data_IF_427860125915
#
_entry.id   IF_427860125915
#
_cell.length_a   1.000
_cell.length_b   1.000
_cell.length_c   1.000
_cell.angle_alpha   90.00
_cell.angle_beta   90.00
_cell.angle_gamma   90.00
#
_symmetry.space_group_name_H-M   'P 1'
#
loop_
_entity.id
_entity.type
_entity.pdbx_description
1 polymer ?
#
# COMPACT_ATOMS: atom_id res chain seq x y z
N UNK A 1 11.30 -15.84 13.70
CA UNK A 1 11.23 -15.73 14.48
C UNK A 1 9.19 -15.09 13.95
N UNK A 2 8.45 -16.12 14.68
CA UNK A 2 6.82 -15.80 13.89
C UNK A 2 6.11 -14.58 14.11
N UNK A 3 5.78 -14.00 13.53
CA UNK A 3 5.05 -13.00 13.88
C UNK A 3 3.51 -13.21 12.90
N UNK A 4 2.49 -13.70 13.79
CA UNK A 4 1.53 -14.06 13.73
C UNK A 4 0.87 -12.70 13.49
N UNK A 5 -0.17 -12.99 12.76
CA UNK A 5 -1.23 -11.76 12.17
C UNK A 5 -1.57 -11.57 13.76
N UNK A 6 -1.40 -10.21 14.17
CA UNK A 6 -2.13 -9.26 15.12
C UNK A 6 -2.68 -8.38 14.44
N UNK A 7 -3.59 -8.55 13.53
CA UNK A 7 -4.43 -7.75 14.03
C UNK A 7 -5.24 -7.86 15.08
N UNK A 8 -5.52 -6.63 15.86
CA UNK A 8 -6.15 -7.40 17.20
C UNK A 8 -7.15 -8.43 16.84
N UNK A 9 -7.48 -9.57 17.99
CA UNK A 9 -7.92 -10.63 17.77
C UNK A 9 -9.44 -10.55 17.21
N UNK A 10 -9.77 -9.17 18.09
CA UNK A 10 -11.04 -9.42 18.38
C UNK A 10 -11.92 -8.63 17.03
N UNK A 11 -10.90 -8.04 16.21
CA UNK A 11 -11.28 -7.37 14.76
C UNK A 11 -11.13 -8.60 14.01
N UNK A 12 -10.36 -9.36 14.00
CA UNK A 12 -9.88 -10.29 13.07
C UNK A 12 -11.61 -11.19 12.59
N UNK A 13 -12.20 -11.64 13.69
CA UNK A 13 -13.66 -12.46 13.58
C UNK A 13 -14.17 -11.78 12.91
N UNK A 14 -14.37 -10.50 12.80
CA UNK A 14 -15.37 -9.38 12.03
C UNK A 14 -14.82 -9.09 10.59
N UNK A 15 -13.58 -9.10 10.46
CA UNK A 15 -13.05 -8.51 8.95
C UNK A 15 -13.02 -10.79 7.97
N UNK A 16 -13.18 -11.33 8.67
CA UNK A 16 -13.58 -12.62 8.31
C UNK A 16 -14.99 -13.09 7.93
N UNK A 17 -15.50 -12.87 8.92
CA UNK A 17 -17.28 -12.64 8.66
C UNK A 17 -17.75 -11.49 7.43
N UNK A 18 -17.16 -10.05 7.52
CA UNK A 18 -17.05 -9.51 6.30
C UNK A 18 -16.49 -10.20 4.77
N UNK A 19 -15.45 -10.82 4.95
CA UNK A 19 -14.55 -11.23 3.86
C UNK A 19 -15.68 -12.38 3.57
N UNK A 20 -16.59 -13.59 4.06
CA UNK A 20 -17.78 -14.19 3.40
C UNK A 20 -18.47 -13.92 3.49
N UNK A 21 -19.25 -12.68 3.81
CA UNK A 21 -20.64 -12.32 3.42
C UNK A 21 -20.44 -11.60 2.15
N UNK A 22 -19.28 -11.50 1.51
CA UNK A 22 -19.13 -10.01 0.41
C UNK A 22 -19.91 -11.23 -1.16
N UNK A 23 -20.60 -10.37 -1.99
CA UNK A 23 -21.38 -10.76 -3.44
C UNK A 23 -19.78 -11.16 -3.92
N UNK A 24 -19.58 -12.27 -4.71
CA UNK A 24 -18.93 -12.10 -5.95
C UNK A 24 -18.91 -11.24 -7.40
N UNK A 25 -20.15 -11.06 -7.14
CA UNK A 25 -20.95 -9.83 -8.77
C UNK A 25 -20.56 -8.72 -8.20
N UNK A 26 -20.36 -8.23 -7.15
CA UNK A 26 -19.85 -6.65 -6.52
C UNK A 26 -18.64 -6.79 -6.83
N UNK A 27 -17.89 -7.61 -6.30
CA UNK A 27 -16.29 -7.75 -6.54
C UNK A 27 -16.13 -7.41 -7.84
N UNK A 28 -16.26 -8.36 -9.02
CA UNK A 28 -16.43 -8.41 -9.95
C UNK A 28 -16.69 -7.06 -10.92
N UNK A 29 -17.81 -6.69 -11.00
CA UNK A 29 -18.30 -4.75 -11.30
C UNK A 29 -17.42 -3.67 -10.48
N UNK A 30 -16.62 -4.12 -9.40
CA UNK A 30 -15.50 -3.12 -8.75
C UNK A 30 -14.03 -3.39 -9.23
N UNK A 31 -13.50 -4.59 -9.94
CA UNK A 31 -12.54 -5.09 -10.21
C UNK A 31 -12.70 -4.60 -12.03
N UNK A 32 -13.65 -4.77 -12.68
CA UNK A 32 -13.94 -3.80 -14.13
C UNK A 32 -13.81 -2.48 -14.18
N UNK A 33 -14.46 -2.34 -13.56
CA UNK A 33 -14.62 -0.56 -13.56
C UNK A 33 -13.10 -0.06 -12.98
N UNK A 34 -12.35 -0.89 -11.81
CA UNK A 34 -11.01 -0.22 -11.45
C UNK A 34 -10.24 -0.58 -13.02
N UNK A 35 -9.97 -1.65 -13.79
CA UNK A 35 -9.58 -2.01 -14.54
C UNK A 35 -9.61 -1.06 -15.77
N UNK A 36 -10.29 -0.64 -15.70
CA UNK A 36 -10.87 0.29 -16.91
C UNK A 36 -10.48 2.21 -16.85
N UNK A 37 -9.73 1.78 -15.35
CA UNK A 37 -9.42 3.65 -14.76
C UNK A 37 -10.31 4.38 -14.09
N UNK A 38 -11.45 4.06 -13.99
CA UNK A 38 -12.39 4.66 -13.20
C UNK A 38 -12.48 4.82 -12.23
N UNK A 39 -12.88 5.83 -11.50
CA UNK A 39 -12.82 6.41 -9.78
C UNK A 39 -14.13 5.38 -9.41
N UNK A 40 -13.59 4.28 -8.48
CA UNK A 40 -14.21 3.73 -7.64
C UNK A 40 -14.82 4.48 -6.80
N UNK A 41 -16.64 4.78 -7.02
CA UNK A 41 -17.09 5.26 -5.79
C UNK A 41 -18.46 4.71 -6.17
N UNK A 42 -18.44 3.93 -4.86
CA UNK A 42 -19.57 2.93 -4.46
C UNK A 42 -21.17 3.49 -4.88
N UNK A 43 -22.17 2.86 -5.47
CA UNK A 43 -22.66 2.89 -5.81
C UNK A 43 -24.24 2.56 -5.18
N UNK A 44 -23.64 1.27 -4.81
CA UNK A 44 -24.76 0.09 -3.94
C UNK A 44 -24.21 -0.13 -2.49
N UNK A 45 -25.09 -0.87 -1.45
CA UNK A 45 -24.93 -0.76 -0.05
C UNK A 45 -23.57 -2.32 -0.30
N UNK A 46 -23.64 -3.03 -0.94
CA UNK A 46 -22.85 -4.24 -1.52
C UNK A 46 -21.50 -3.96 -2.01
N UNK A 47 -21.28 -2.65 -2.96
CA UNK A 47 -20.20 -2.00 -3.60
C UNK A 47 -19.40 -1.65 -1.95
N UNK A 48 -20.39 -0.58 -1.03
CA UNK A 48 -19.67 -0.45 0.26
C UNK A 48 -19.30 -1.12 0.82
N UNK A 49 -19.92 -2.68 1.07
CA UNK A 49 -19.03 -3.89 2.01
C UNK A 49 -18.04 -4.01 0.66
N UNK A 50 -18.12 -4.10 -0.45
CA UNK A 50 -16.67 -4.14 -1.08
C UNK A 50 -15.55 -3.81 -0.52
N UNK A 51 -15.53 -2.19 -0.82
CA UNK A 51 -14.98 -1.33 -0.39
C UNK A 51 -14.51 -1.12 0.77
N UNK A 52 -14.92 -1.43 1.93
CA UNK A 52 -14.50 -1.57 3.57
C UNK A 52 -14.08 -2.90 3.32
N UNK A 53 -13.85 -3.85 2.56
CA UNK A 53 -13.16 -4.87 2.60
C UNK A 53 -11.57 -4.97 2.04
N UNK A 54 -11.77 -3.85 0.63
CA UNK A 54 -10.42 -3.61 0.08
C UNK A 54 -9.73 -2.70 1.53
N UNK A 55 -10.20 -1.96 1.93
CA UNK A 55 -9.78 -1.22 2.94
C UNK A 55 -9.17 -1.80 4.23
N UNK A 56 -9.59 -3.17 4.55
CA UNK A 56 -9.12 -3.78 5.90
C UNK A 56 -8.26 -4.62 5.30
N UNK A 57 -8.48 -5.39 4.09
CA UNK A 57 -6.89 -5.54 3.62
C UNK A 57 -5.96 -5.07 2.70
N UNK A 58 -6.16 -4.00 2.61
CA UNK A 58 -5.09 -3.20 2.89
C UNK A 58 -4.24 -2.63 3.93
N UNK A 59 -4.93 -2.62 4.95
CA UNK A 59 -4.74 -2.29 6.53
C UNK A 59 -4.18 -3.57 7.03
N UNK A 60 -4.22 -5.10 6.56
CA UNK A 60 -3.88 -6.28 7.07
C UNK A 60 -2.55 -6.21 6.08
N UNK A 61 -2.52 -5.70 5.02
CA UNK A 61 -1.43 -5.82 3.71
C UNK A 61 -0.03 -5.02 4.46
N UNK A 62 -0.68 -4.03 5.31
CA UNK A 62 0.35 -2.98 5.73
C UNK A 62 1.72 -3.33 5.99
N UNK A 63 1.42 -4.01 7.17
CA UNK A 63 1.85 -5.28 7.87
C UNK A 63 2.91 -6.23 7.35
N UNK A 64 2.93 -6.71 6.41
CA UNK A 64 3.12 -7.60 5.37
C UNK A 64 4.35 -6.66 4.73
N UNK A 65 5.75 -7.13 5.38
CA UNK A 65 6.84 -6.42 4.57
C UNK A 65 6.75 -6.67 2.79
N UNK A 66 6.91 -5.71 2.69
CA UNK A 66 7.09 -5.97 0.41
C UNK A 66 5.83 -5.74 0.10
N UNK A 67 4.61 -5.72 0.57
CA UNK A 67 3.55 -5.42 0.17
C UNK A 67 3.36 -3.74 -0.63
N UNK A 68 2.60 -3.87 -1.26
CA UNK A 68 2.25 -2.27 -1.82
C UNK A 68 1.72 -1.11 -0.94
N UNK A 69 1.28 -1.56 0.16
CA UNK A 69 1.16 -0.51 1.24
C UNK A 69 1.78 -0.54 2.61
N UNK A 70 2.44 -1.50 2.72
CA UNK A 70 3.88 -1.92 3.15
C UNK A 70 4.51 -0.77 2.72
N UNK A 71 5.18 -0.50 1.36
CA UNK A 71 6.30 0.38 0.60
C UNK A 71 5.26 1.59 0.75
N UNK A 72 4.04 2.05 0.35
CA UNK A 72 3.66 3.42 0.48
C UNK A 72 3.80 4.01 2.09
N UNK A 73 3.76 2.84 3.02
CA UNK A 73 3.66 3.24 4.76
C UNK A 73 5.30 3.94 4.77
N UNK A 74 6.33 3.06 4.19
CA UNK A 74 7.67 3.33 4.00
C UNK A 74 7.88 4.92 3.43
N UNK A 75 7.41 5.00 2.27
CA UNK A 75 7.53 6.62 1.53
C UNK A 75 6.93 7.53 2.59
N UNK A 76 5.94 7.43 3.07
CA UNK A 76 5.19 8.32 3.98
C UNK A 76 6.14 8.68 5.40
N UNK A 77 6.74 7.34 5.53
CA UNK A 77 8.01 7.72 6.81
C UNK A 77 9.08 8.56 6.57
N UNK A 78 9.66 8.18 5.27
CA UNK A 78 10.88 8.75 4.27
C UNK A 78 10.38 10.41 4.41
N UNK A 79 8.99 10.47 3.83
CA UNK A 79 8.77 11.82 4.21
C UNK A 79 8.44 13.06 4.79
N UNK A 80 8.03 12.15 5.87
CA UNK A 80 8.15 12.38 7.41
C UNK A 80 9.13 13.30 7.77
N UNK A 81 10.11 12.13 7.96
CA UNK A 81 11.98 12.45 8.02
C UNK A 81 12.02 13.69 7.59
N UNK A 82 12.02 13.93 6.20
CA UNK A 82 12.49 14.58 5.58
C UNK A 82 11.97 16.36 5.89
N UNK A 83 10.43 16.18 6.11
CA UNK A 83 10.02 17.41 6.61
C UNK A 83 9.95 17.73 8.03
N UNK A 84 11.06 17.21 8.93
CA UNK A 84 11.07 17.26 10.48
C UNK A 84 12.44 17.19 10.53
N UNK A 85 13.79 16.51 9.42
CA UNK A 85 14.57 16.56 10.14
C UNK A 85 15.77 17.10 8.75
N UNK A 86 14.87 17.54 7.32
CA UNK A 86 15.64 17.72 6.58
C UNK A 86 15.96 16.88 5.43
N UNK A 87 16.74 17.40 4.41
CA UNK A 87 16.59 16.43 3.19
C UNK A 87 17.69 15.69 3.55
N UNK A 88 17.97 14.39 3.25
CA UNK A 88 18.85 13.31 3.34
C UNK A 88 20.16 13.95 2.37
N UNK A 89 21.42 14.58 2.89
CA UNK A 89 22.18 15.57 2.37
C UNK A 89 23.26 14.20 1.71
N UNK A 90 23.34 13.79 0.01
CA UNK A 90 24.15 12.55 -0.54
C UNK A 90 25.18 13.78 -0.78
N UNK A 91 26.47 12.89 -0.42
CA UNK A 91 27.96 13.30 -0.63
C UNK A 91 27.87 12.17 -2.22
N UNK A 92 28.11 13.07 -3.37
CA UNK A 92 28.81 11.46 -4.23
C UNK A 92 30.26 12.73 -4.62
N UNK A 93 31.29 11.70 -4.44
CA UNK A 93 32.42 12.29 -5.27
C UNK A 93 32.73 10.98 -6.63
N UNK A 94 32.74 12.06 -7.18
CA UNK A 94 32.98 11.38 -8.34
C UNK A 94 34.98 11.73 -8.84
N UNK A 95 35.07 10.80 -9.21
CA UNK A 95 36.69 10.75 -9.47
C UNK A 95 37.11 9.67 -10.80
N UNK A 96 36.72 10.78 -11.61
CA UNK A 96 36.81 10.14 -12.81
C UNK A 96 38.12 9.67 -13.58
N UNK A 97 38.53 8.40 -13.77
CA UNK A 97 39.66 8.32 -14.45
C UNK A 97 40.25 9.09 -15.76
N UNK A 98 41.76 9.56 -15.23
CA UNK A 98 42.08 10.57 -16.45
C UNK A 98 42.09 10.28 -17.80
N UNK A 99 42.14 8.71 -18.10
CA UNK A 99 42.32 8.39 -19.42
C UNK A 99 40.92 8.35 -19.97
N UNK A 100 39.64 8.06 -19.53
CA UNK A 100 38.33 8.57 -19.98
C UNK A 100 37.32 9.78 -19.44
N UNK A 101 38.04 10.81 -19.18
CA UNK A 101 37.40 12.35 -18.58
C UNK A 101 36.49 12.63 -19.26
N UNK A 102 35.45 13.03 -19.60
CA UNK A 102 34.73 13.71 -20.50
C UNK A 102 34.20 15.26 -20.65
N UNK A 103 35.19 15.59 -19.43
CA UNK A 103 35.70 17.35 -19.32
C UNK A 103 36.83 17.61 -20.02
N UNK A 104 37.77 16.83 -20.59
CA UNK A 104 38.86 16.88 -21.19
C UNK A 104 38.60 16.69 -22.72
#
# INVERSE_FOLDING_TARGET
>A
LNTKLKVSRDNFRSISQDIASVSWNAVQKICERAAAGQHIIPQNEEERRVQRLMNHVKVLTSKVPGSAASKLSMRNDIRGLMMTKGLPSWYVTVNPADTFNPIV
#
